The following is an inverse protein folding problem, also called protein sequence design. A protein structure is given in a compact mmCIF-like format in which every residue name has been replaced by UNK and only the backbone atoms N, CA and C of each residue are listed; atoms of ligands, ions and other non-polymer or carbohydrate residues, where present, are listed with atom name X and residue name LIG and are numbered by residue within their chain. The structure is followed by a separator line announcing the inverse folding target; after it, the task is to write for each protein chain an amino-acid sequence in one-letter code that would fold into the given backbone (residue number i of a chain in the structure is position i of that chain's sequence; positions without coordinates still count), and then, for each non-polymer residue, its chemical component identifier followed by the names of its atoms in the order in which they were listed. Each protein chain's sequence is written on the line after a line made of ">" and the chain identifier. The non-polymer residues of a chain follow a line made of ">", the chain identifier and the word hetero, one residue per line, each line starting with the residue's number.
data_IF_744732448102
#
_entry.id   IF_744732448102
#
_cell.length_a   1.000
_cell.length_b   1.000
_cell.length_c   1.000
_cell.angle_alpha   90.00
_cell.angle_beta   90.00
_cell.angle_gamma   90.00
#
_symmetry.space_group_name_H-M   'P 1'
#
loop_
_entity.id
_entity.type
_entity.pdbx_description
1 polymer ?
2 branched ?
3 non-polymer ?
4 non-polymer ?
5 non-polymer ?
6 water ?
#
# COMPACT_ATOMS: atom_id res chain seq x y z
N UNK A 1 16.79 -15.47 3.40
CA UNK A 1 17.09 -15.75 2.00
C UNK A 1 16.57 -14.64 1.10
N UNK A 2 17.38 -14.26 0.11
CA UNK A 2 17.02 -13.23 -0.85
C UNK A 2 16.95 -13.85 -2.24
N UNK A 3 15.99 -13.39 -3.04
CA UNK A 3 15.89 -13.75 -4.45
C UNK A 3 16.31 -12.54 -5.28
N UNK A 4 17.35 -12.71 -6.09
CA UNK A 4 17.95 -11.61 -6.83
C UNK A 4 17.71 -11.77 -8.32
N UNK A 5 17.45 -10.65 -8.99
CA UNK A 5 17.32 -10.59 -10.43
C UNK A 5 18.30 -9.58 -10.99
N UNK A 6 18.80 -9.86 -12.19
CA UNK A 6 19.75 -8.96 -12.83
C UNK A 6 19.07 -7.64 -13.21
N UNK A 7 19.86 -6.57 -13.20
CA UNK A 7 19.38 -5.24 -13.56
C UNK A 7 19.95 -4.76 -14.89
N UNK A 8 20.32 -5.70 -15.76
CA UNK A 8 20.85 -5.36 -17.07
C UNK A 8 22.24 -4.74 -17.02
N UNK A 13 24.87 -5.44 -11.81
CA UNK A 13 24.07 -5.16 -10.62
C UNK A 13 22.90 -6.13 -10.51
N UNK A 14 22.44 -6.34 -9.28
CA UNK A 14 21.35 -7.26 -8.99
C UNK A 14 20.32 -6.57 -8.11
N UNK A 15 19.05 -6.83 -8.39
CA UNK A 15 17.97 -6.34 -7.55
C UNK A 15 17.40 -7.46 -6.72
N UNK A 16 17.54 -7.37 -5.40
CA UNK A 16 17.23 -8.47 -4.50
C UNK A 16 16.08 -8.11 -3.58
N UNK A 17 15.18 -9.07 -3.38
CA UNK A 17 14.07 -8.97 -2.45
C UNK A 17 14.10 -10.17 -1.52
N UNK A 18 13.54 -10.03 -0.31
CA UNK A 18 13.38 -11.21 0.55
C UNK A 18 12.57 -12.28 -0.17
N UNK A 19 12.93 -13.54 0.10
CA UNK A 19 12.44 -14.66 -0.70
C UNK A 19 10.91 -14.74 -0.70
N UNK A 20 10.26 -14.33 0.39
CA UNK A 20 8.81 -14.40 0.48
C UNK A 20 8.13 -13.13 0.01
N UNK A 21 8.87 -12.18 -0.54
CA UNK A 21 8.33 -10.90 -0.99
C UNK A 21 8.24 -10.87 -2.51
N UNK A 22 7.21 -10.20 -3.01
CA UNK A 22 7.04 -10.02 -4.45
C UNK A 22 7.91 -8.86 -4.93
N UNK A 23 8.42 -8.99 -6.15
CA UNK A 23 9.34 -8.02 -6.73
C UNK A 23 8.67 -7.28 -7.88
N UNK A 24 8.95 -5.98 -7.98
CA UNK A 24 8.46 -5.15 -9.08
C UNK A 24 9.17 -3.81 -9.10
N UNK A 25 9.76 -3.46 -10.23
CA UNK A 25 10.40 -2.16 -10.36
C UNK A 25 11.61 -2.05 -9.45
N UNK A 26 11.61 -1.04 -8.58
CA UNK A 26 12.69 -0.82 -7.63
C UNK A 26 12.27 -1.11 -6.20
N UNK A 27 11.20 -1.88 -6.01
CA UNK A 27 10.66 -2.11 -4.68
C UNK A 27 10.31 -3.58 -4.50
N UNK A 28 10.26 -3.99 -3.24
CA UNK A 28 9.76 -5.29 -2.83
C UNK A 28 8.44 -5.09 -2.09
N UNK A 29 7.58 -6.10 -2.16
CA UNK A 29 6.24 -5.97 -1.61
C UNK A 29 5.87 -7.21 -0.81
N UNK A 30 5.13 -7.00 0.28
CA UNK A 30 4.61 -8.07 1.10
C UNK A 30 3.13 -7.82 1.35
N UNK A 31 2.31 -8.85 1.15
CA UNK A 31 0.87 -8.77 1.36
C UNK A 31 0.57 -9.50 2.67
N UNK A 32 0.15 -8.74 3.68
CA UNK A 32 -0.07 -9.27 5.02
C UNK A 32 -1.50 -9.76 5.14
N UNK A 33 -1.68 -11.08 5.23
CA UNK A 33 -3.01 -11.67 5.38
C UNK A 33 -3.53 -11.61 6.81
N UNK A 34 -2.77 -11.02 7.74
CA UNK A 34 -3.22 -10.85 9.12
C UNK A 34 -3.87 -9.48 9.27
N UNK A 35 -5.04 -9.45 9.90
CA UNK A 35 -5.83 -8.23 10.02
C UNK A 35 -5.41 -7.45 11.26
N UNK A 36 -4.93 -6.22 11.05
CA UNK A 36 -4.55 -5.32 12.13
C UNK A 36 -5.13 -3.94 11.85
N UNK A 37 -5.13 -3.09 12.87
CA UNK A 37 -5.51 -1.69 12.68
C UNK A 37 -4.38 -1.00 11.94
N UNK A 38 -4.64 0.22 11.45
CA UNK A 38 -3.72 0.87 10.53
C UNK A 38 -2.36 1.12 11.17
N UNK A 39 -2.36 1.69 12.38
CA UNK A 39 -1.10 1.99 13.05
C UNK A 39 -0.32 0.72 13.38
N UNK A 40 -1.02 -0.37 13.70
CA UNK A 40 -0.33 -1.63 13.93
C UNK A 40 0.14 -2.26 12.63
N UNK A 41 -0.56 -2.00 11.52
CA UNK A 41 -0.08 -2.46 10.22
C UNK A 41 1.21 -1.75 9.83
N UNK A 42 1.29 -0.44 10.07
CA UNK A 42 2.51 0.29 9.76
C UNK A 42 3.67 -0.17 10.63
N UNK A 43 3.42 -0.41 11.92
CA UNK A 43 4.47 -0.91 12.79
C UNK A 43 4.94 -2.29 12.37
N UNK A 44 4.04 -3.11 11.82
CA UNK A 44 4.43 -4.43 11.34
C UNK A 44 5.33 -4.33 10.12
N UNK A 45 5.03 -3.39 9.20
CA UNK A 45 5.91 -3.18 8.06
C UNK A 45 7.26 -2.61 8.50
N UNK A 46 7.25 -1.73 9.50
CA UNK A 46 8.49 -1.14 9.99
C UNK A 46 9.37 -2.21 10.64
N UNK A 47 8.75 -3.20 11.29
CA UNK A 47 9.53 -4.27 11.90
C UNK A 47 10.16 -5.19 10.86
N UNK A 48 9.70 -5.14 9.61
CA UNK A 48 10.32 -5.87 8.52
C UNK A 48 11.23 -4.99 7.67
N UNK A 49 11.43 -3.73 8.05
CA UNK A 49 12.26 -2.82 7.29
C UNK A 49 11.55 -2.10 6.17
N UNK A 50 10.23 -2.12 6.14
CA UNK A 50 9.44 -1.51 5.08
C UNK A 50 8.47 -0.49 5.68
N UNK A 51 7.65 0.08 4.81
CA UNK A 51 6.53 0.92 5.20
C UNK A 51 5.29 0.44 4.45
N UNK A 52 4.13 0.93 4.87
CA UNK A 52 2.92 0.68 4.10
C UNK A 52 3.10 1.23 2.69
N UNK A 53 2.42 0.59 1.73
CA UNK A 53 2.72 0.82 0.32
C UNK A 53 2.37 2.25 -0.07
N UNK A 54 3.23 2.85 -0.89
CA UNK A 54 3.00 4.16 -1.49
C UNK A 54 2.90 3.95 -3.00
N UNK A 55 1.72 4.20 -3.56
CA UNK A 55 1.52 4.02 -5.00
C UNK A 55 2.05 5.24 -5.75
N UNK A 56 3.01 5.01 -6.64
CA UNK A 56 3.63 6.08 -7.42
C UNK A 56 3.21 6.09 -8.88
N UNK A 57 2.85 4.94 -9.44
CA UNK A 57 2.40 4.84 -10.82
C UNK A 57 1.17 3.95 -10.87
N UNK A 58 0.49 3.97 -12.01
CA UNK A 58 -0.61 3.02 -12.21
C UNK A 58 -0.09 1.60 -12.39
N UNK A 59 1.09 1.45 -13.01
CA UNK A 59 1.65 0.12 -13.21
C UNK A 59 1.97 -0.56 -11.89
N UNK A 60 2.43 0.22 -10.90
CA UNK A 60 2.71 -0.35 -9.59
C UNK A 60 1.45 -0.91 -8.95
N UNK A 61 0.32 -0.22 -9.12
CA UNK A 61 -0.94 -0.71 -8.55
C UNK A 61 -1.44 -1.94 -9.30
N UNK A 62 -1.31 -1.95 -10.63
CA UNK A 62 -1.79 -3.08 -11.42
C UNK A 62 -1.05 -4.36 -11.05
N UNK A 63 0.25 -4.26 -10.78
CA UNK A 63 0.99 -5.43 -10.32
C UNK A 63 0.52 -5.88 -8.94
N UNK A 64 0.28 -4.94 -8.04
CA UNK A 64 -0.05 -5.28 -6.66
C UNK A 64 -1.40 -5.97 -6.58
N UNK A 65 -2.41 -5.43 -7.26
CA UNK A 65 -3.76 -5.97 -7.15
C UNK A 65 -3.87 -7.38 -7.72
N UNK A 66 -2.92 -7.80 -8.56
CA UNK A 66 -2.91 -9.18 -9.01
C UNK A 66 -2.54 -10.15 -7.90
N UNK A 67 -1.96 -9.65 -6.80
CA UNK A 67 -1.59 -10.48 -5.67
C UNK A 67 -2.65 -10.51 -4.58
N UNK A 68 -3.67 -9.67 -4.67
CA UNK A 68 -4.62 -9.49 -3.58
C UNK A 68 -5.83 -10.41 -3.73
N UNK A 69 -6.49 -10.64 -2.60
CA UNK A 69 -7.76 -11.35 -2.56
C UNK A 69 -8.89 -10.33 -2.72
N UNK A 70 -9.77 -10.56 -3.70
CA UNK A 70 -10.82 -9.60 -4.01
C UNK A 70 -11.80 -9.42 -2.86
N UNK A 71 -11.89 -10.38 -1.95
CA UNK A 71 -12.85 -10.33 -0.86
C UNK A 71 -12.31 -9.62 0.38
N UNK A 72 -11.19 -8.91 0.27
CA UNK A 72 -10.60 -8.22 1.41
C UNK A 72 -10.13 -6.84 1.00
N UNK A 73 -10.08 -5.94 1.98
CA UNK A 73 -9.51 -4.61 1.81
C UNK A 73 -8.12 -4.57 2.43
N UNK A 74 -7.27 -3.68 1.91
CA UNK A 74 -5.87 -3.63 2.29
C UNK A 74 -5.46 -2.19 2.59
N UNK A 75 -4.90 -1.98 3.78
CA UNK A 75 -4.46 -0.65 4.18
C UNK A 75 -3.32 -0.15 3.29
N UNK A 76 -3.31 1.15 3.03
CA UNK A 76 -2.28 1.80 2.24
C UNK A 76 -1.49 2.76 3.12
N UNK A 77 -0.37 3.25 2.57
CA UNK A 77 0.46 4.21 3.27
C UNK A 77 -0.01 5.64 3.08
N UNK A 78 -1.33 5.84 3.16
CA UNK A 78 -1.95 7.13 2.92
C UNK A 78 -2.97 7.39 4.01
N UNK A 79 -2.86 8.54 4.67
CA UNK A 79 -3.74 8.86 5.79
C UNK A 79 -4.04 10.35 5.80
N UNK A 80 -5.08 10.71 6.57
CA UNK A 80 -5.51 12.09 6.76
C UNK A 80 -5.49 12.35 8.27
N UNK A 81 -4.32 12.70 8.82
CA UNK A 81 -4.18 12.71 10.29
C UNK A 81 -5.13 13.66 11.01
N UNK A 82 -5.41 14.83 10.44
CA UNK A 82 -6.22 15.83 11.11
C UNK A 82 -7.68 15.81 10.66
N UNK A 83 -8.07 14.84 9.84
CA UNK A 83 -9.44 14.80 9.34
C UNK A 83 -9.84 16.04 8.59
N UNK A 84 -8.89 16.68 7.90
CA UNK A 84 -9.15 17.90 7.15
C UNK A 84 -8.84 17.72 5.67
N UNK A 85 -9.00 16.49 5.17
CA UNK A 85 -8.82 16.16 3.76
C UNK A 85 -7.42 16.51 3.26
N UNK A 86 -6.43 16.46 4.15
CA UNK A 86 -5.04 16.74 3.80
C UNK A 86 -4.26 15.42 3.78
N UNK A 87 -4.54 14.61 2.76
CA UNK A 87 -3.97 13.28 2.68
C UNK A 87 -2.46 13.34 2.50
N UNK A 88 -1.74 12.55 3.29
CA UNK A 88 -0.28 12.52 3.26
C UNK A 88 0.18 11.08 3.05
N UNK A 89 1.19 10.91 2.21
CA UNK A 89 1.80 9.60 2.04
C UNK A 89 2.78 9.33 3.18
N UNK A 90 2.96 8.04 3.49
CA UNK A 90 3.76 7.67 4.65
C UNK A 90 5.22 8.06 4.46
N UNK A 91 5.70 8.13 3.22
CA UNK A 91 7.08 8.51 2.93
C UNK A 91 7.20 9.96 2.48
N UNK A 92 6.18 10.78 2.76
CA UNK A 92 6.22 12.22 2.51
C UNK A 92 6.38 12.56 1.02
N UNK A 93 5.82 11.72 0.14
CA UNK A 93 5.73 12.13 -1.25
C UNK A 93 4.49 13.00 -1.45
N UNK A 94 4.58 14.05 -2.27
CA UNK A 94 3.46 15.00 -2.39
C UNK A 94 2.22 14.34 -2.96
N UNK A 95 1.13 14.38 -2.18
CA UNK A 95 -0.12 13.76 -2.59
C UNK A 95 -0.74 14.46 -3.79
N UNK A 96 -0.50 15.76 -3.94
CA UNK A 96 -1.09 16.50 -5.04
C UNK A 96 -0.41 16.19 -6.37
N UNK A 97 0.89 15.89 -6.35
CA UNK A 97 1.65 15.61 -7.55
C UNK A 97 1.76 14.12 -7.83
N UNK A 98 1.00 13.29 -7.13
CA UNK A 98 1.10 11.84 -7.24
C UNK A 98 -0.23 11.27 -7.73
N UNK A 99 -0.20 9.98 -8.09
CA UNK A 99 -1.39 9.31 -8.60
C UNK A 99 -2.44 9.21 -7.49
N UNK A 100 -3.70 9.24 -7.90
CA UNK A 100 -4.83 9.11 -6.98
C UNK A 100 -5.87 8.23 -7.65
N UNK A 101 -6.20 7.10 -7.02
CA UNK A 101 -7.06 6.09 -7.61
C UNK A 101 -8.26 5.80 -6.72
N UNK A 102 -8.84 6.86 -6.16
CA UNK A 102 -10.02 6.71 -5.31
C UNK A 102 -11.18 6.12 -6.10
N UNK A 103 -11.98 5.31 -5.42
CA UNK A 103 -13.22 4.82 -6.02
C UNK A 103 -14.17 5.97 -6.29
N UNK A 104 -15.15 5.72 -7.16
CA UNK A 104 -16.20 6.70 -7.40
C UNK A 104 -16.94 6.99 -6.10
N UNK A 105 -16.89 8.24 -5.65
CA UNK A 105 -17.52 8.64 -4.42
C UNK A 105 -16.64 8.62 -3.19
N UNK A 106 -15.33 8.41 -3.35
CA UNK A 106 -14.40 8.38 -2.24
C UNK A 106 -13.29 9.41 -2.45
N UNK A 107 -12.70 9.94 -1.36
CA UNK A 107 -13.07 9.71 0.04
C UNK A 107 -14.40 10.38 0.37
N UNK A 108 -15.00 10.06 1.51
CA UNK A 108 -16.33 10.59 1.78
C UNK A 108 -16.61 10.86 3.26
N UNK A 109 -15.62 10.83 4.14
CA UNK A 109 -15.87 11.18 5.54
C UNK A 109 -14.55 11.54 6.21
N UNK A 110 -14.53 12.71 6.86
CA UNK A 110 -13.31 13.15 7.54
C UNK A 110 -12.93 12.23 8.70
N UNK A 111 -13.91 11.54 9.29
CA UNK A 111 -13.61 10.60 10.37
C UNK A 111 -12.94 9.33 9.86
N UNK A 112 -13.02 9.05 8.56
CA UNK A 112 -12.31 7.92 7.96
C UNK A 112 -10.95 8.44 7.49
N UNK A 113 -9.96 8.32 8.37
CA UNK A 113 -8.67 8.99 8.18
C UNK A 113 -7.61 8.09 7.57
N UNK A 114 -7.93 6.84 7.24
CA UNK A 114 -6.97 5.93 6.65
C UNK A 114 -7.49 5.41 5.31
N UNK A 115 -6.57 5.21 4.38
CA UNK A 115 -6.90 4.79 3.02
C UNK A 115 -6.71 3.29 2.87
N UNK A 116 -7.67 2.66 2.19
CA UNK A 116 -7.61 1.24 1.90
C UNK A 116 -7.95 1.01 0.43
N UNK A 117 -7.34 -0.01 -0.16
CA UNK A 117 -7.68 -0.45 -1.51
C UNK A 117 -8.60 -1.65 -1.40
N UNK A 118 -9.67 -1.65 -2.20
CA UNK A 118 -10.75 -2.62 -2.06
C UNK A 118 -11.36 -2.85 -3.44
N UNK A 119 -12.07 -3.97 -3.58
CA UNK A 119 -12.65 -4.39 -4.85
C UNK A 119 -14.15 -4.11 -4.82
N UNK A 120 -14.58 -3.13 -5.62
CA UNK A 120 -15.99 -2.77 -5.76
C UNK A 120 -16.38 -2.93 -7.22
N UNK A 121 -17.19 -3.93 -7.52
CA UNK A 121 -17.67 -4.01 -8.89
C UNK A 121 -18.79 -3.00 -9.10
N UNK A 122 -18.93 -2.46 -10.32
CA UNK A 122 -18.22 -2.80 -11.56
C UNK A 122 -16.84 -2.17 -11.72
N UNK A 123 -16.46 -1.26 -10.82
CA UNK A 123 -15.20 -0.54 -10.98
C UNK A 123 -14.00 -1.47 -10.82
N UNK A 124 -14.00 -2.29 -9.78
CA UNK A 124 -12.86 -3.15 -9.48
C UNK A 124 -12.06 -2.61 -8.31
N UNK A 125 -10.73 -2.59 -8.46
CA UNK A 125 -9.86 -2.14 -7.39
C UNK A 125 -9.79 -0.62 -7.36
N UNK A 126 -9.91 -0.06 -6.16
CA UNK A 126 -9.83 1.38 -5.98
C UNK A 126 -9.70 1.72 -4.52
N UNK A 127 -9.30 2.97 -4.27
CA UNK A 127 -9.05 3.41 -2.90
C UNK A 127 -10.35 3.80 -2.21
N UNK A 128 -10.39 3.56 -0.91
CA UNK A 128 -11.52 3.94 -0.07
C UNK A 128 -10.98 4.36 1.29
N UNK A 129 -11.45 5.50 1.79
CA UNK A 129 -11.09 5.92 3.13
C UNK A 129 -11.95 5.19 4.16
N UNK A 130 -11.32 4.71 5.23
CA UNK A 130 -11.97 3.88 6.23
C UNK A 130 -11.49 4.30 7.62
N UNK A 131 -12.17 3.77 8.64
CA UNK A 131 -11.78 4.03 10.02
C UNK A 131 -10.45 3.34 10.30
N UNK A 132 -9.51 4.09 10.89
CA UNK A 132 -8.17 3.57 11.12
C UNK A 132 -8.16 2.43 12.13
N UNK A 133 -9.09 2.44 13.08
CA UNK A 133 -9.13 1.43 14.13
C UNK A 133 -9.85 0.16 13.71
N UNK A 134 -10.10 -0.03 12.42
CA UNK A 134 -10.66 -1.27 11.92
C UNK A 134 -9.53 -2.19 11.47
N UNK A 135 -9.66 -3.48 11.80
CA UNK A 135 -8.62 -4.45 11.51
C UNK A 135 -8.78 -4.97 10.08
N UNK A 136 -7.76 -4.75 9.26
CA UNK A 136 -7.76 -5.18 7.87
C UNK A 136 -6.38 -5.70 7.50
N UNK A 137 -6.30 -6.33 6.33
CA UNK A 137 -5.02 -6.70 5.76
C UNK A 137 -4.26 -5.45 5.31
N UNK A 138 -3.00 -5.63 4.94
CA UNK A 138 -2.17 -4.49 4.58
C UNK A 138 -1.15 -4.91 3.52
N UNK A 139 -0.46 -3.91 2.98
CA UNK A 139 0.56 -4.11 1.96
C UNK A 139 1.79 -3.31 2.39
N UNK A 140 2.92 -4.00 2.53
CA UNK A 140 4.19 -3.35 2.87
C UNK A 140 5.04 -3.19 1.61
N UNK A 141 5.93 -2.20 1.65
CA UNK A 141 6.81 -1.92 0.53
C UNK A 141 8.16 -1.43 1.04
N UNK A 142 9.23 -2.04 0.54
CA UNK A 142 10.59 -1.57 0.81
C UNK A 142 11.34 -1.49 -0.51
N UNK A 143 12.44 -0.73 -0.49
CA UNK A 143 13.29 -0.64 -1.67
C UNK A 143 14.01 -1.96 -1.92
N UNK A 144 14.40 -2.17 -3.17
CA UNK A 144 15.19 -3.34 -3.52
C UNK A 144 16.57 -3.27 -2.88
N UNK A 145 17.11 -4.44 -2.56
CA UNK A 145 18.50 -4.55 -2.11
C UNK A 145 19.37 -4.75 -3.35
N UNK A 146 20.31 -3.83 -3.56
CA UNK A 146 21.15 -3.84 -4.74
C UNK A 146 22.55 -4.30 -4.36
N UNK A 147 23.02 -5.36 -5.00
CA UNK A 147 24.33 -5.93 -4.72
C UNK A 147 25.19 -5.96 -5.98
X LIG B 1 -26.28 4.21 2.36
X LIG B 1 -25.48 4.04 3.66
X LIG B 1 -24.12 3.38 3.38
X LIG B 1 -24.26 2.16 2.45
X LIG B 1 -25.06 2.53 1.20
X LIG B 1 -25.29 1.33 0.32
X LIG B 1 -27.60 4.52 2.74
X LIG B 1 -26.16 3.20 4.58
X LIG B 1 -23.50 2.98 4.59
X LIG B 1 -22.98 1.69 2.07
X LIG B 1 -26.34 3.01 1.62
X LIG B 1 -25.69 0.25 1.16
X LIG B 2 -22.14 3.43 4.61
X LIG B 2 -21.24 2.23 4.91
X LIG B 2 -21.52 1.75 6.32
X LIG B 2 -21.40 2.90 7.33
X LIG B 2 -22.30 4.08 6.90
X LIG B 2 -22.12 5.31 7.77
X LIG B 2 -19.87 2.63 4.92
X LIG B 2 -20.67 0.67 6.69
X LIG B 2 -21.78 2.46 8.63
X LIG B 2 -21.97 4.45 5.55
X LIG B 2 -23.11 5.27 8.79
X LIG B 3 -19.11 1.76 4.05
X LIG B 3 -17.61 1.97 4.34
X LIG B 3 -17.16 3.31 3.74
X LIG B 3 -17.58 3.42 2.26
X LIG B 3 -19.09 3.21 2.12
X LIG B 3 -19.56 3.21 0.68
X LIG B 3 -16.81 0.97 3.70
X LIG B 3 -15.76 3.52 3.88
X LIG B 3 -17.26 4.71 1.77
X LIG B 3 -19.44 1.93 2.70
X LIG B 3 -20.96 3.48 0.67
X LIG B 4 -16.78 -0.22 4.51
X LIG B 4 -15.40 -0.89 4.36
X LIG B 4 -15.29 -1.55 2.98
X LIG B 4 -16.49 -2.48 2.73
X LIG B 4 -17.80 -1.68 2.89
X LIG B 4 -19.04 -2.53 2.71
X LIG B 4 -15.23 -1.94 5.31
X LIG B 4 -14.07 -2.27 2.84
X LIG B 4 -16.41 -3.01 1.42
X LIG B 4 -17.84 -1.10 4.21
X LIG B 4 -19.67 -2.66 3.99
X LIG B 5 -26.56 -0.61 0.41
X LIG B 5 -27.39 -1.49 1.38
X LIG B 5 -26.60 -2.73 1.85
X LIG B 5 -25.76 -3.37 0.72
X LIG B 5 -24.94 -2.30 -0.01
X LIG B 5 -24.14 -2.85 -1.17
X LIG B 5 -28.57 -1.99 0.74
X LIG B 5 -27.49 -3.71 2.38
X LIG B 5 -24.88 -4.33 1.28
X LIG B 5 -25.85 -1.34 -0.55
X LIG B 5 -24.96 -2.79 -2.33
X LIG B 6 -27.08 -4.09 3.71
X LIG B 6 -27.37 -5.58 3.88
X LIG B 6 -28.88 -5.80 3.86
X LIG B 6 -29.58 -4.89 4.89
X LIG B 6 -29.16 -3.42 4.69
X LIG B 6 -29.68 -2.51 5.79
X LIG B 6 -26.93 -6.02 5.17
X LIG B 6 -29.24 -7.16 4.08
X LIG B 6 -30.98 -5.01 4.75
X LIG B 6 -27.72 -3.32 4.68
X LIG B 6 -28.94 -1.30 5.73
X LIG B 7 -25.49 -6.01 5.21
X LIG B 7 -25.00 -7.40 4.88
X LIG B 7 -25.45 -8.34 5.97
X LIG B 7 -24.98 -7.86 7.35
X LIG B 7 -25.38 -6.38 7.58
X LIG B 7 -24.69 -5.79 8.80
X LIG B 7 -23.57 -7.46 4.89
X LIG B 7 -24.98 -9.65 5.74
X LIG B 7 -25.57 -8.66 8.37
X LIG B 7 -25.00 -5.57 6.44
X LIG B 7 -23.89 -4.69 8.36
X LIG C 1 -15.30 5.69 2.74
X LIG D 1 5.97 2.84 -4.51
X LIG E 1 -11.58 10.70 4.88
X LIG F 1 -7.49 2.40 -11.94
X LIG F 1 -7.58 3.20 -13.12
X LIG F 1 -8.01 3.18 -10.74
X LIG F 1 -9.43 3.29 -10.81
X LIG F 1 -9.95 4.01 -9.69
X LIG F 1 -11.47 4.06 -9.75
X LIG F 1 -11.90 4.99 -10.75
#
# INVERSE_FOLDING_TARGET
>A
ALTCFSEGTKVPAWGCCPASWKSFGSSCYFISSEEKVWSKSEQNCVEMGAHLVVFNTEAEQNFIVQQLNESFSYFLGLSDPQGNNNWQWIDKTPYEKNVRFWHLGEPNHSAEQCASIVFWKPTGWGWNDVICETRRNSICEMNKIYL
>B hetero
1 BMA C1 C2 C3 C4 C5 C6 O1 O2 O3 O4 O5 O6
2 MAN C1 C2 C3 C4 C5 C6 O2 O3 O4 O5 O6
3 MAN C1 C2 C3 C4 C5 C6 O2 O3 O4 O5 O6
4 MAN C1 C2 C3 C4 C5 C6 O2 O3 O4 O5 O6
5 MAN C1 C2 C3 C4 C5 C6 O2 O3 O4 O5 O6
6 MAN C1 C2 C3 C4 C5 C6 O2 O3 O4 O5 O6
7 MAN C1 C2 C3 C4 C5 C6 O2 O3 O4 O5 O6
>C hetero
1 CA CA
>D hetero
1 CA CA
>E hetero
1 NA NA
>F hetero
1 PEG C1 O1 C2 O2 C3 C4 O4
#
